data_IF_856591689750
#
_entry.id   IF_856591689750
#
_cell.length_a   1.000
_cell.length_b   1.000
_cell.length_c   1.000
_cell.angle_alpha   90.00
_cell.angle_beta   90.00
_cell.angle_gamma   90.00
#
_symmetry.space_group_name_H-M   'P 1'
#
loop_
_entity.id
_entity.type
_entity.pdbx_description
1 polymer ?
#
# COMPACT_ATOMS: atom_id res chain seq x y z
N UNK A 1 -6.51 -5.50 2.65
CA UNK A 1 -6.22 -4.31 2.21
C UNK A 1 -5.35 -4.37 1.18
N UNK A 2 -6.00 -3.55 -0.13
CA UNK A 2 -4.76 -3.27 -1.21
C UNK A 2 -4.20 -2.15 -1.57
N UNK A 3 -2.39 -2.32 -1.19
CA UNK A 3 -1.81 -0.92 -1.35
C UNK A 3 -1.46 -1.37 -2.91
N UNK A 4 -1.74 -0.13 -4.00
CA UNK A 4 -0.97 -0.24 -5.41
C UNK A 4 0.07 0.89 -5.19
N UNK A 5 1.13 1.13 -5.78
CA UNK A 5 2.34 1.79 -6.06
C UNK A 5 2.10 2.02 -7.57
N UNK A 6 2.20 3.27 -7.88
CA UNK A 6 2.42 4.23 -8.64
C UNK A 6 3.35 4.95 -9.19
N UNK A 7 4.06 5.47 -10.88
CA UNK A 7 5.05 6.28 -10.56
C UNK A 7 4.11 7.74 -11.51
N UNK A 8 4.92 8.71 -10.62
CA UNK A 8 3.80 9.46 -11.65
C UNK A 8 5.28 10.96 -11.70
N UNK A 9 5.50 11.44 -12.56
CA UNK A 9 6.22 12.14 -13.37
C UNK A 9 5.95 14.04 -13.23
N UNK A 10 6.08 14.79 -13.32
CA UNK A 10 6.01 16.40 -13.58
C UNK A 10 6.07 16.86 -11.81
N UNK A 11 5.99 16.16 -11.09
CA UNK A 11 5.20 16.63 -9.64
C UNK A 11 6.77 17.06 -9.32
N UNK A 12 7.16 18.45 -9.11
CA UNK A 12 8.46 19.49 -8.71
C UNK A 12 8.15 20.10 -7.33
N UNK A 13 7.20 19.98 -6.69
CA UNK A 13 6.38 20.79 -5.73
C UNK A 13 5.90 20.50 -4.55
N UNK A 14 6.11 20.33 -3.47
CA UNK A 14 5.33 20.23 -2.37
C UNK A 14 4.03 20.52 -2.30
N UNK A 15 3.28 21.59 -2.72
CA UNK A 15 1.99 21.69 -3.26
C UNK A 15 1.19 20.87 -4.34
N UNK A 16 2.03 20.21 -5.16
CA UNK A 16 1.58 19.44 -6.59
C UNK A 16 1.20 17.90 -5.89
N UNK A 17 2.05 17.46 -4.62
CA UNK A 17 1.72 16.26 -4.14
C UNK A 17 -0.23 16.46 -3.99
N UNK A 18 -0.39 17.21 -3.01
CA UNK A 18 -1.31 17.45 -2.26
C UNK A 18 -3.31 17.68 -3.09
N UNK A 19 -2.33 17.84 -4.48
CA UNK A 19 -3.90 18.19 -5.72
C UNK A 19 -3.84 16.63 -6.22
N UNK A 20 -2.88 16.07 -6.41
CA UNK A 20 -3.14 14.36 -6.48
C UNK A 20 -3.52 13.72 -5.70
N UNK A 21 -3.21 14.04 -4.47
CA UNK A 21 -3.75 13.28 -3.53
C UNK A 21 -5.19 13.40 -3.36
N UNK A 22 -5.87 14.58 -3.34
CA UNK A 22 -7.44 15.05 -4.11
C UNK A 22 -8.27 14.16 -4.49
N UNK A 23 -7.61 13.89 -5.65
CA UNK A 23 -8.25 13.67 -6.87
C UNK A 23 -8.42 12.01 -6.40
N UNK A 24 -7.27 11.25 -6.29
CA UNK A 24 -7.01 10.20 -6.17
C UNK A 24 -7.72 9.51 -4.79
N UNK A 25 -8.42 10.50 -3.88
CA UNK A 25 -8.78 10.03 -2.25
C UNK A 25 -10.68 10.44 -2.88
N UNK A 26 -11.04 10.73 -4.15
CA UNK A 26 -12.39 11.14 -4.40
C UNK A 26 -12.76 10.04 -5.00
N UNK A 27 -11.82 8.88 -6.03
CA UNK A 27 -11.88 7.55 -6.44
C UNK A 27 -12.80 6.52 -5.41
N UNK A 28 -13.65 5.94 -5.70
CA UNK A 28 -14.45 4.75 -5.15
C UNK A 28 -14.06 3.77 -4.36
N UNK A 29 -13.93 3.45 -3.33
CA UNK A 29 -12.56 2.21 -2.40
C UNK A 29 -11.51 2.94 -2.22
N UNK A 30 -11.00 3.87 -2.67
CA UNK A 30 -10.03 4.44 -1.52
C UNK A 30 -10.18 4.99 -0.89
N UNK A 31 -9.02 4.24 0.52
CA UNK A 31 -9.16 5.00 1.99
C UNK A 31 -7.62 6.06 2.03
N UNK A 32 -6.67 5.60 1.54
CA UNK A 32 -5.79 6.78 2.09
C UNK A 32 -4.77 6.57 0.69
N UNK A 33 -4.31 8.12 0.30
CA UNK A 33 -3.40 8.21 -0.57
C UNK A 33 -1.69 8.70 -0.32
N UNK A 34 -1.27 8.27 -0.92
CA UNK A 34 0.54 8.49 -0.07
C UNK A 34 1.46 8.92 -1.20
N UNK A 35 1.91 10.25 -1.19
CA UNK A 35 2.81 10.92 -2.52
C UNK A 35 3.63 10.86 -2.16
N UNK A 36 4.99 10.36 -2.37
CA UNK A 36 6.39 10.63 -2.73
C UNK A 36 6.96 11.68 -3.48
N UNK A 37 7.35 12.77 -3.58
CA UNK A 37 7.55 14.12 -4.60
C UNK A 37 9.07 14.00 -4.98
N UNK A 38 10.01 13.01 -3.91
CA UNK A 38 11.67 13.16 -4.60
C UNK A 38 11.56 11.83 -5.24
N UNK A 39 11.04 10.80 -4.89
CA UNK A 39 11.39 9.63 -6.04
C UNK A 39 9.54 9.40 -7.21
N UNK A 40 8.69 10.47 -7.54
CA UNK A 40 7.81 10.41 -7.80
C UNK A 40 6.59 8.80 -7.57
N UNK A 41 6.55 8.77 -6.26
CA UNK A 41 5.41 7.15 -6.27
C UNK A 41 5.05 7.56 -5.17
N UNK A 42 3.99 6.91 -5.48
CA UNK A 42 2.40 7.11 -5.29
C UNK A 42 1.64 5.87 -4.53
N UNK A 43 1.18 6.04 -3.57
CA UNK A 43 0.98 5.04 -2.78
C UNK A 43 -0.68 5.18 -2.55
N UNK A 44 -1.42 4.16 -3.52
CA UNK A 44 -2.68 4.28 -3.07
C UNK A 44 -3.19 2.71 -2.54
N UNK A 45 -3.90 3.52 -0.95
CA UNK A 45 -4.46 2.44 -0.33
C UNK A 45 -6.30 2.34 -0.68
N UNK A 46 -6.69 1.28 -0.88
CA UNK A 46 -8.18 0.71 -1.30
C UNK A 46 -8.62 -0.73 -0.38
N UNK A 47 -9.92 -0.49 -0.38
CA UNK A 47 -10.69 -1.65 0.21
C UNK A 47 -11.14 -2.92 -0.97
N UNK A 48 -10.99 -1.60 -2.22
CA UNK A 48 -11.49 -2.98 -3.41
C UNK A 48 -10.68 -2.04 -4.64
N UNK A 49 -10.33 -3.40 -5.25
CA UNK A 49 -9.41 -3.07 -6.75
C UNK A 49 -9.68 -1.82 -7.45
N UNK A 50 -8.94 -0.65 -7.74
CA UNK A 50 -9.47 0.14 -8.28
C UNK A 50 -8.87 -0.38 -9.75
N UNK A 51 -9.51 0.19 -10.79
CA UNK A 51 -8.73 -0.05 -12.26
C UNK A 51 -7.74 0.86 -12.28
N UNK A 52 -6.72 1.12 -12.96
CA UNK A 52 -5.54 1.46 -13.40
C UNK A 52 -5.92 2.70 -14.40
N UNK A 53 -7.01 2.62 -15.53
CA UNK A 53 -7.53 3.78 -15.65
C UNK A 53 -8.19 4.56 -15.37
N UNK A 54 -8.33 4.92 -14.05
CA UNK A 54 -9.02 5.74 -13.18
C UNK A 54 -8.09 6.21 -12.44
N UNK A 55 -6.72 6.12 -12.28
CA UNK A 55 -5.87 6.48 -11.42
C UNK A 55 -5.07 7.20 -12.44
N UNK A 56 -4.59 6.77 -13.64
CA UNK A 56 -4.03 6.98 -14.62
C UNK A 56 -5.00 8.63 -15.05
N UNK A 57 -6.58 8.67 -15.54
CA UNK A 57 -7.35 9.50 -15.17
C UNK A 57 -7.26 10.64 -14.24
N UNK A 58 -7.16 10.32 -12.96
CA UNK A 58 -7.11 10.91 -12.08
C UNK A 58 -5.61 11.98 -12.05
N UNK A 59 -4.62 11.60 -12.10
CA UNK A 59 -3.19 11.95 -12.50
C UNK A 59 -3.14 13.07 -13.57
N UNK A 60 -3.99 12.57 -14.67
CA UNK A 60 -3.86 13.49 -15.93
C UNK A 60 -4.77 14.72 -15.75
N UNK A 61 -6.03 14.52 -15.31
CA UNK A 61 -6.82 15.96 -14.83
C UNK A 61 -6.09 16.74 -13.56
N UNK A 62 -5.28 16.07 -12.89
CA UNK A 62 -4.36 16.69 -12.09
C UNK A 62 -3.47 17.42 -12.65
N UNK A 63 -3.00 17.24 -13.75
CA UNK A 63 -2.03 17.61 -14.78
C UNK A 63 -0.41 17.06 -14.80
N UNK A 64 -0.72 16.12 -14.53
CA UNK A 64 0.85 15.03 -13.84
C UNK A 64 1.01 14.10 -15.12
N UNK A 65 1.86 13.37 -15.27
CA UNK A 65 2.23 11.81 -16.43
C UNK A 65 2.11 11.28 -15.46
N UNK A 66 1.34 9.96 -15.63
CA UNK A 66 1.65 8.63 -15.02
C UNK A 66 2.54 7.88 -15.92
N UNK A 67 3.57 7.29 -15.59
CA UNK A 67 4.47 6.42 -15.59
C UNK A 67 4.47 5.30 -15.80
N UNK A 68 3.24 4.62 -14.75
CA UNK A 68 3.39 3.41 -14.99
C UNK A 68 2.96 2.79 -13.51
N UNK A 69 3.02 1.13 -12.99
CA UNK A 69 2.35 0.91 -12.10
C UNK A 69 4.20 -0.01 -11.72
N UNK A 70 3.91 0.28 -10.66
CA UNK A 70 5.12 -0.66 -9.67
C UNK A 70 5.39 -1.95 -8.96
N UNK A 71 4.24 -1.57 -8.09
CA UNK A 71 3.44 -2.68 -7.42
C UNK A 71 2.57 -2.79 -6.96
N UNK A 72 2.05 -4.19 -6.65
CA UNK A 72 0.60 -4.66 -5.52
C UNK A 72 1.31 -4.87 -4.09
N UNK A 73 1.14 -3.94 -2.83
CA UNK A 73 1.27 -4.76 -2.09
C UNK A 73 -0.33 -5.28 -1.17
N UNK A 74 -0.17 -6.88 -1.53
CA UNK A 74 -1.40 -6.95 -0.74
C UNK A 74 -1.46 -7.24 0.27
N UNK A 75 -1.30 -6.54 1.14
CA UNK A 75 -1.43 -6.40 3.00
C UNK A 75 -2.56 -7.34 2.94
N UNK A 76 -2.44 -8.60 3.06
CA UNK A 76 -2.71 -9.64 3.68
C UNK A 76 -2.15 -9.43 4.86
N UNK A 77 -3.11 -8.96 6.37
CA UNK A 77 -2.53 -9.58 7.43
C UNK A 77 -2.85 -11.25 7.41
N UNK A 78 -2.23 -11.37 7.07
CA UNK A 78 -1.72 -13.13 7.30
C UNK A 78 -0.66 -12.58 8.55
N UNK A 79 -0.69 -12.56 9.17
CA UNK A 79 0.45 -12.54 10.18
C UNK A 79 1.05 -14.07 9.99
N UNK A 80 2.31 -13.71 10.25
CA UNK A 80 2.72 -15.35 10.24
C UNK A 80 2.06 -16.64 11.32
N UNK A 81 1.36 -17.23 10.70
CA UNK A 81 0.82 -18.12 11.20
C UNK A 81 1.62 -19.33 10.64
N UNK A 82 2.72 -18.89 11.53
CA UNK A 82 3.10 -20.67 12.03
C UNK A 82 2.96 -20.88 13.13
N UNK A 83 1.73 -21.77 12.81
CA UNK A 83 1.78 -22.65 14.24
C UNK A 83 2.90 -23.63 14.19
N UNK A 84 4.04 -23.24 15.44
CA UNK A 84 4.72 -24.24 15.11
C UNK A 84 4.94 -24.09 16.59
N UNK A 85 4.30 -24.92 17.09
CA UNK A 85 4.42 -24.96 18.72
C UNK A 85 5.16 -26.84 18.54
N UNK A 86 6.15 -27.14 18.81
CA UNK A 86 6.35 -28.62 19.47
C UNK A 86 6.26 -28.34 20.56
N UNK A 87 4.80 -28.57 21.06
CA UNK A 87 4.59 -29.21 22.70
C UNK A 87 5.22 -30.70 22.53
N UNK A 88 6.74 -30.59 23.40
CA UNK A 88 7.36 -31.32 23.88
C UNK A 88 8.59 -31.33 24.38
N UNK A 89 8.90 -31.53 25.47
CA UNK A 89 8.58 -32.47 26.42
C UNK A 89 9.33 -32.23 27.74
N UNK A 90 8.34 -32.10 29.25
CA UNK A 90 8.97 -32.03 30.18
C UNK A 90 9.05 -33.20 30.65
N UNK A 91 10.49 -33.67 30.73
CA UNK A 91 11.13 -35.09 31.90
C UNK A 91 10.55 -33.93 33.49
N UNK A 92 9.45 -34.69 34.10
CA UNK A 92 9.21 -34.24 35.27
C UNK A 92 10.79 -34.48 36.53
N UNK A 93 10.90 -33.23 37.52
CA UNK A 93 11.50 -33.66 38.34
C UNK A 93 11.29 -35.50 39.11
N UNK A 94 12.42 -36.17 39.48
CA UNK A 94 12.24 -37.07 40.48
C UNK A 94 13.08 -36.15 41.87
N UNK A 95 12.02 -35.32 42.73
CA UNK A 95 12.71 -34.95 43.90
C UNK A 95 12.19 -36.51 44.73
N UNK A 96 13.24 -37.60 45.10
CA UNK A 96 13.28 -38.48 46.34
C UNK A 96 14.60 -39.25 45.82
N UNK A 97 15.22 -39.01 46.97
CA UNK A 97 16.13 -40.27 48.17
C UNK A 97 16.88 -39.18 49.27
#
# INVERSE_FOLDING_TARGET
MIDNEYLVSGMSCGHCAQSVTEELTALPGVEAVTVDVETGKVTVRSTEPVAESSIRAAVDEAGYTYEGFTATVRSHTMGPSTTDSPAADSPRRPSHA
#
